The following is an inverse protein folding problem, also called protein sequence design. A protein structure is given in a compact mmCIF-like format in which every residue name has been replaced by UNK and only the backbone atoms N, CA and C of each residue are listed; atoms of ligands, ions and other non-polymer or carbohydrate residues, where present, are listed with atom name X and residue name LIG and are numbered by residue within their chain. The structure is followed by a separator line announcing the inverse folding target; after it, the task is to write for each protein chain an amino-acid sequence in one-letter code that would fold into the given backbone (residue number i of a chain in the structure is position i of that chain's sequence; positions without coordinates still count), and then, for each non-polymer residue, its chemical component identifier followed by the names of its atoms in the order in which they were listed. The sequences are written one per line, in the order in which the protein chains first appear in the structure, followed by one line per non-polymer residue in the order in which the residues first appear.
data_IF_212114092322
#
_entry.id   IF_212114092322
#
_cell.length_a   1.000
_cell.length_b   1.000
_cell.length_c   1.000
_cell.angle_alpha   90.00
_cell.angle_beta   90.00
_cell.angle_gamma   90.00
#
_symmetry.space_group_name_H-M   'P 1'
#
loop_
_entity.id
_entity.type
_entity.pdbx_description
1 polymer ?
#
# COMPACT_ATOMS: atom_id res chain seq x y z
N UNK A 1 -7.71 -0.67 1.93
CA UNK A 1 -8.35 0.05 0.78
C UNK A 1 -7.23 1.16 0.44
N UNK A 2 -6.43 1.19 -0.93
CA UNK A 2 -5.66 2.66 -0.80
C UNK A 2 -5.82 3.54 -1.46
N UNK A 3 -6.10 4.79 -1.30
CA UNK A 3 -5.98 5.83 -2.24
C UNK A 3 -4.54 5.56 -3.02
N UNK A 4 -4.88 6.10 -4.51
CA UNK A 4 -3.74 6.25 -5.42
C UNK A 4 -3.64 7.32 -6.32
N UNK A 5 -2.10 7.64 -5.93
CA UNK A 5 -2.19 8.64 -6.70
C UNK A 5 -0.89 8.65 -7.65
N UNK A 6 -0.80 9.19 -9.12
CA UNK A 6 0.02 8.35 -9.88
C UNK A 6 0.21 10.12 -10.88
N UNK A 7 1.68 10.75 -10.72
CA UNK A 7 2.00 11.38 -11.87
C UNK A 7 2.50 11.24 -13.02
N UNK A 8 2.35 11.96 -13.79
CA UNK A 8 3.35 12.24 -15.43
C UNK A 8 4.74 11.80 -15.13
N UNK A 9 5.04 12.58 -13.78
CA UNK A 9 6.59 12.80 -13.17
C UNK A 9 7.15 11.20 -13.00
N UNK A 10 6.54 10.62 -12.69
CA UNK A 10 6.97 9.07 -12.47
C UNK A 10 6.90 8.51 -10.88
N UNK A 11 5.99 10.06 -10.35
CA UNK A 11 5.76 9.50 -8.61
C UNK A 11 4.20 8.84 -8.35
N UNK A 12 4.18 7.53 -7.95
CA UNK A 12 3.30 6.63 -7.17
C UNK A 12 3.19 6.47 -5.97
N UNK A 13 1.98 7.31 -5.49
CA UNK A 13 1.54 7.48 -3.83
C UNK A 13 0.48 6.56 -4.09
N UNK A 14 0.67 5.35 -2.86
CA UNK A 14 -0.58 4.58 -2.15
C UNK A 14 -0.54 4.66 -0.83
N UNK A 15 -1.89 5.43 -0.39
CA UNK A 15 -2.45 5.65 0.95
C UNK A 15 -3.53 4.91 1.82
N UNK A 16 -3.35 4.13 2.38
CA UNK A 16 -4.36 3.42 3.17
C UNK A 16 -4.13 4.09 4.45
N UNK A 17 -5.75 4.95 5.43
CA UNK A 17 -5.83 5.42 6.31
C UNK A 17 -6.17 4.49 7.23
N UNK A 18 -7.01 3.66 7.16
CA UNK A 18 -7.29 2.57 7.92
C UNK A 18 -6.08 1.86 8.56
N UNK A 19 -5.11 1.24 7.88
CA UNK A 19 -3.96 0.55 8.54
C UNK A 19 -3.00 1.63 8.66
N UNK A 20 -2.92 2.43 8.44
CA UNK A 20 -1.35 3.53 8.55
C UNK A 20 -0.64 3.21 7.18
N UNK A 21 -0.43 2.74 6.18
CA UNK A 21 0.22 2.31 5.60
C UNK A 21 0.33 3.39 4.21
N UNK A 22 1.72 3.92 3.95
CA UNK A 22 2.34 4.94 3.00
C UNK A 22 3.27 4.21 2.08
N UNK A 23 3.20 3.97 0.81
CA UNK A 23 3.95 3.70 0.07
C UNK A 23 4.29 5.01 -1.29
N UNK A 24 5.15 5.07 -1.27
CA UNK A 24 6.30 6.20 -2.06
C UNK A 24 7.07 4.97 -3.35
N UNK A 25 6.68 5.48 -4.59
CA UNK A 25 7.39 4.85 -5.80
C UNK A 25 7.99 5.81 -6.73
N UNK A 26 8.60 5.73 -6.73
CA UNK A 26 9.39 6.74 -7.93
C UNK A 26 10.03 6.35 -8.96
N UNK A 27 9.75 6.87 -9.97
CA UNK A 27 10.84 5.52 -11.12
C UNK A 27 12.98 6.46 -11.04
N UNK A 28 12.96 5.82 -12.07
CA UNK A 28 14.47 5.44 -11.88
C UNK A 28 15.33 7.35 -12.44
N UNK A 29 14.06 7.66 -12.89
CA UNK A 29 14.61 8.81 -13.81
C UNK A 29 14.86 9.90 -12.51
N UNK A 30 14.60 9.34 -11.30
CA UNK A 30 14.96 10.50 -9.94
C UNK A 30 16.39 10.18 -9.45
N UNK A 31 16.57 8.94 -9.50
CA UNK A 31 18.14 8.28 -8.82
C UNK A 31 18.86 9.27 -8.77
N UNK A 32 19.48 9.58 -7.27
CA UNK A 32 19.91 10.55 -6.79
C UNK A 32 19.77 11.65 -6.78
N UNK A 33 18.84 12.08 -7.32
CA UNK A 33 18.11 13.65 -7.05
C UNK A 33 16.72 13.46 -6.11
N UNK A 34 16.66 12.55 -5.18
CA UNK A 34 15.85 12.67 -4.21
C UNK A 34 16.47 12.93 -2.70
N UNK A 35 16.04 13.51 -1.78
CA UNK A 35 16.15 13.70 -0.58
C UNK A 35 15.15 13.43 0.64
N UNK A 36 14.98 13.78 2.00
CA UNK A 36 14.29 13.68 2.94
C UNK A 36 14.21 12.29 3.25
N UNK A 37 13.51 11.89 4.27
CA UNK A 37 12.91 10.76 5.32
C UNK A 37 13.63 9.39 4.62
N UNK A 38 13.13 9.55 3.33
CA UNK A 38 13.24 8.18 2.20
C UNK A 38 14.34 8.17 1.88
N UNK A 39 15.34 8.93 2.02
CA UNK A 39 16.77 9.09 1.53
C UNK A 39 17.32 9.83 0.45
N UNK A 40 18.25 9.01 -0.13
CA UNK A 40 19.30 10.13 -1.08
C UNK A 40 18.63 9.08 -2.63
N UNK A 41 18.25 7.88 -2.87
CA UNK A 41 17.78 7.10 -3.98
C UNK A 41 19.15 6.72 -4.45
N UNK A 42 20.18 6.75 -4.22
CA UNK A 42 21.41 6.48 -5.30
C UNK A 42 22.11 5.60 -5.23
N UNK A 43 21.44 4.42 -3.97
CA UNK A 43 21.51 3.17 -4.16
C UNK A 43 22.93 3.06 -2.74
N UNK A 44 23.25 3.90 -2.29
CA UNK A 44 24.28 3.88 -1.27
C UNK A 44 23.17 3.75 0.11
N UNK A 45 23.19 3.22 0.74
CA UNK A 45 22.50 3.18 2.07
C UNK A 45 23.40 3.89 3.18
N UNK A 46 24.72 4.01 3.16
CA UNK A 46 25.41 4.50 3.99
C UNK A 46 25.21 6.12 4.18
N UNK A 47 24.41 6.99 3.18
CA UNK A 47 24.05 8.20 2.82
C UNK A 47 22.55 8.20 2.63
N UNK A 48 21.67 7.87 3.28
CA UNK A 48 20.43 7.60 3.54
C UNK A 48 20.44 8.93 4.81
N UNK A 49 20.97 9.02 5.86
CA UNK A 49 20.65 10.11 7.03
C UNK A 49 21.35 11.24 6.45
N UNK A 50 21.18 11.74 5.14
CA UNK A 50 21.62 12.86 4.80
C UNK A 50 20.75 14.16 4.91
N UNK A 51 21.27 14.88 5.71
CA UNK A 51 20.59 16.38 6.54
C UNK A 51 20.29 17.26 5.31
N UNK A 52 19.44 18.13 5.08
CA UNK A 52 19.36 19.75 5.03
C UNK A 52 20.57 20.43 5.00
N UNK A 53 21.35 20.47 6.27
CA UNK A 53 22.50 21.29 5.82
C UNK A 53 23.85 20.81 5.00
N UNK A 54 23.52 19.28 4.65
CA UNK A 54 24.35 18.38 3.85
C UNK A 54 25.12 17.65 4.61
N UNK A 55 25.07 17.51 5.94
CA UNK A 55 25.70 16.83 6.90
C UNK A 55 25.08 15.38 6.89
N UNK A 56 25.93 14.01 7.03
CA UNK A 56 25.27 12.55 7.60
C UNK A 56 25.13 12.24 9.09
N UNK A 57 23.90 12.13 9.35
CA UNK A 57 23.47 12.28 10.48
C UNK A 57 23.86 10.93 11.01
N UNK A 58 24.29 10.76 11.87
CA UNK A 58 24.71 9.28 12.94
C UNK A 58 23.63 8.18 13.47
N UNK A 59 22.40 9.02 13.65
CA UNK A 59 21.35 8.39 14.06
C UNK A 59 19.89 8.57 13.55
N UNK A 60 19.20 7.53 13.79
CA UNK A 60 17.93 7.90 12.58
C UNK A 60 17.03 9.07 13.46
N UNK A 61 17.47 9.26 14.73
CA UNK A 61 16.95 10.19 15.59
C UNK A 61 17.00 11.60 15.29
N UNK A 62 18.58 12.14 15.28
CA UNK A 62 19.01 13.17 14.65
C UNK A 62 18.73 13.17 13.04
N UNK A 63 18.78 12.37 12.25
CA UNK A 63 17.93 12.70 11.19
C UNK A 63 16.72 13.20 10.85
N UNK A 64 15.78 12.62 11.61
CA UNK A 64 14.57 12.83 11.79
C UNK A 64 14.27 14.13 12.17
N UNK A 65 14.77 14.65 12.93
CA UNK A 65 14.98 15.64 13.82
C UNK A 65 14.99 16.79 12.56
N UNK A 66 16.43 16.72 11.92
CA UNK A 66 16.99 17.75 10.92
C UNK A 66 15.65 17.85 9.68
N UNK A 67 15.05 16.98 9.54
CA UNK A 67 14.11 17.21 8.51
C UNK A 67 12.11 17.78 8.84
N UNK A 68 12.37 18.28 9.96
CA UNK A 68 11.17 19.16 10.24
C UNK A 68 10.68 20.12 9.58
N UNK A 69 9.72 19.97 9.05
CA UNK A 69 9.10 21.22 8.18
C UNK A 69 8.44 22.57 8.87
N UNK A 70 8.37 22.36 10.50
CA UNK A 70 7.68 23.68 10.63
C UNK A 70 8.71 23.75 12.34
N UNK A 71 9.24 25.28 12.58
CA UNK A 71 9.79 25.48 13.80
C UNK A 71 9.09 25.04 15.06
N UNK A 72 7.36 25.39 14.99
CA UNK A 72 7.12 24.70 16.02
C UNK A 72 6.93 23.39 16.34
N UNK A 73 7.73 22.72 15.63
CA UNK A 73 7.64 21.24 16.41
C UNK A 73 8.58 20.95 16.88
N UNK A 74 8.59 20.62 18.03
CA UNK A 74 9.58 20.31 19.01
C UNK A 74 10.18 18.88 18.92
N UNK A 75 11.54 19.31 18.58
CA UNK A 75 12.59 18.01 18.83
C UNK A 75 11.84 16.77 19.23
N UNK A 76 11.91 15.76 18.73
CA UNK A 76 12.17 14.59 19.49
C UNK A 76 13.30 14.53 20.41
N UNK A 77 13.17 13.95 21.37
CA UNK A 77 13.93 13.85 22.64
C UNK A 77 15.18 12.05 22.53
N UNK A 78 16.27 12.43 22.26
CA UNK A 78 16.53 10.66 22.30
C UNK A 78 16.12 10.08 23.51
N UNK A 79 15.64 9.58 24.23
CA UNK A 79 15.02 8.50 24.46
C UNK A 79 15.80 7.09 24.38
N UNK A 80 16.03 6.92 25.32
CA UNK A 80 17.02 4.74 25.42
C UNK A 80 15.22 4.56 24.27
N UNK A 81 15.47 3.28 23.45
CA UNK A 81 14.72 2.92 22.33
C UNK A 81 14.65 1.65 23.49
N UNK A 82 13.60 1.79 24.37
CA UNK A 82 12.93 0.58 24.80
C UNK A 82 12.24 -0.50 24.30
N UNK A 83 12.02 -1.08 24.58
CA UNK A 83 11.44 -1.93 23.55
C UNK A 83 9.70 -1.83 24.06
N UNK A 84 8.82 -1.65 22.89
CA UNK A 84 7.66 -1.17 23.11
C UNK A 84 7.14 -2.42 23.81
N UNK A 85 7.02 -3.64 24.25
CA UNK A 85 6.37 -4.57 24.57
C UNK A 85 7.18 -4.85 26.36
N UNK A 86 8.23 -4.51 26.53
CA UNK A 86 8.68 -3.70 27.77
C UNK A 86 7.87 -2.80 28.33
N UNK A 87 7.21 -1.94 27.98
CA UNK A 87 6.46 -0.70 28.32
C UNK A 87 4.95 -0.98 28.37
N UNK A 88 4.45 -1.75 27.51
CA UNK A 88 3.23 -2.22 27.37
C UNK A 88 2.77 -3.62 27.79
N UNK A 89 3.74 -4.00 28.74
CA UNK A 89 3.72 -5.99 29.17
C UNK A 89 2.65 -6.75 28.68
N UNK A 90 1.11 -5.68 29.12
CA UNK A 90 -0.35 -6.61 29.24
C UNK A 90 -0.31 -6.84 27.62
N UNK A 91 0.28 -5.94 26.21
CA UNK A 91 -0.12 -6.24 24.65
C UNK A 91 1.10 -7.38 24.21
N UNK A 92 1.97 -7.90 25.08
CA UNK A 92 3.36 -8.16 24.88
C UNK A 92 2.74 -9.93 24.46
N UNK A 93 2.25 -10.50 24.76
CA UNK A 93 1.70 -12.31 24.78
C UNK A 93 1.07 -11.64 23.58
N UNK A 94 -0.17 -11.01 23.71
CA UNK A 94 -0.84 -10.81 22.35
C UNK A 94 0.33 -10.53 21.40
N UNK A 95 1.10 -9.86 21.13
CA UNK A 95 1.86 -9.07 19.86
C UNK A 95 2.91 -10.52 19.66
N UNK A 96 3.40 -11.15 20.44
CA UNK A 96 4.29 -12.57 19.97
C UNK A 96 3.22 -13.55 19.40
N UNK A 97 1.97 -13.96 19.95
CA UNK A 97 1.60 -14.96 19.76
C UNK A 97 1.21 -14.32 17.90
N UNK A 98 0.44 -13.92 18.13
CA UNK A 98 -0.31 -13.45 16.98
C UNK A 98 1.11 -12.71 15.44
N UNK A 99 2.21 -12.18 16.19
CA UNK A 99 2.77 -11.83 14.56
C UNK A 99 3.48 -13.07 14.40
N UNK A 100 3.73 -14.30 15.71
CA UNK A 100 4.30 -15.01 14.76
C UNK A 100 3.98 -16.02 13.73
N UNK A 101 2.79 -16.11 13.45
CA UNK A 101 2.18 -16.47 12.00
C UNK A 101 3.03 -16.39 10.81
N UNK A 102 4.08 -14.64 11.04
CA UNK A 102 5.09 -14.42 9.71
C UNK A 102 6.13 -15.78 9.31
N UNK A 103 6.31 -16.51 10.71
CA UNK A 103 7.31 -17.74 10.65
C UNK A 103 6.60 -19.10 10.37
N UNK A 104 5.02 -18.82 10.21
CA UNK A 104 4.70 -20.25 9.52
C UNK A 104 4.08 -20.52 8.25
N UNK A 105 3.79 -21.97 8.16
CA UNK A 105 3.44 -22.13 7.38
C UNK A 105 2.68 -20.99 6.00
N UNK A 106 1.43 -20.58 6.28
CA UNK A 106 1.33 -19.28 5.79
C UNK A 106 1.81 -18.43 4.65
N UNK A 107 3.01 -18.29 5.53
CA UNK A 107 4.37 -17.21 4.86
C UNK A 107 5.28 -18.15 4.58
N UNK A 108 5.37 -19.45 4.53
CA UNK A 108 6.86 -20.64 4.68
C UNK A 108 7.37 -20.05 2.94
N UNK A 109 6.33 -20.44 1.85
CA UNK A 109 6.54 -20.01 0.34
C UNK A 109 7.36 -18.58 0.26
N UNK A 110 7.21 -17.83 0.76
CA UNK A 110 7.80 -16.23 0.86
C UNK A 110 9.24 -16.72 1.83
N UNK A 111 9.77 -17.16 2.35
CA UNK A 111 10.46 -17.32 3.59
C UNK A 111 11.71 -17.78 2.27
N UNK A 112 11.93 -18.42 1.61
CA UNK A 112 13.17 -17.98 0.37
C UNK A 112 13.67 -16.75 -0.27
N UNK A 113 12.62 -16.07 0.04
CA UNK A 113 13.13 -14.50 -1.16
C UNK A 113 13.06 -13.55 0.22
N UNK A 114 12.12 -13.80 1.31
CA UNK A 114 12.02 -12.84 2.04
C UNK A 114 12.18 -13.26 3.49
N UNK A 115 13.61 -12.64 4.48
CA UNK A 115 13.33 -13.54 5.75
C UNK A 115 12.39 -12.74 6.32
N UNK A 116 11.52 -13.63 7.34
CA UNK A 116 10.16 -12.97 7.92
C UNK A 116 10.86 -12.38 9.72
N UNK A 117 12.44 -12.39 9.62
CA UNK A 117 12.34 -12.44 10.93
C UNK A 117 12.43 -10.61 11.40
N UNK A 118 13.16 -9.97 10.53
CA UNK A 118 13.34 -8.46 10.59
C UNK A 118 11.43 -7.86 10.62
N UNK A 119 10.68 -8.47 10.21
CA UNK A 119 9.29 -7.99 10.09
C UNK A 119 8.41 -8.69 11.00
N UNK A 120 8.76 -9.77 11.42
CA UNK A 120 8.24 -10.46 13.02
C UNK A 120 8.76 -9.47 14.21
N UNK A 121 9.94 -9.01 13.82
CA UNK A 121 10.69 -8.08 15.05
C UNK A 121 9.77 -6.90 14.96
N UNK A 122 9.12 -6.12 13.95
CA UNK A 122 8.82 -4.91 13.82
C UNK A 122 7.38 -4.96 13.69
N UNK A 123 6.56 -6.22 13.77
CA UNK A 123 5.33 -6.30 13.94
C UNK A 123 5.01 -6.10 15.49
N UNK A 124 6.07 -7.25 16.26
CA UNK A 124 5.61 -7.19 17.75
C UNK A 124 6.45 -5.82 18.27
N UNK A 125 7.23 -5.00 17.83
CA UNK A 125 7.36 -3.61 18.28
C UNK A 125 5.94 -2.83 17.92
N UNK A 126 5.64 -2.94 17.01
CA UNK A 126 4.03 -2.23 16.30
C UNK A 126 2.82 -2.74 16.87
N UNK A 127 2.73 -4.40 17.10
CA UNK A 127 1.72 -4.71 17.47
C UNK A 127 1.70 -3.72 19.62
N UNK A 128 2.50 -3.82 20.28
CA UNK A 128 2.95 -3.37 21.56
C UNK A 128 2.36 -1.79 21.88
N UNK A 129 2.57 -1.03 20.38
CA UNK A 129 2.00 0.06 20.59
C UNK A 129 0.87 0.57 20.09
N UNK A 130 0.16 -0.38 19.35
CA UNK A 130 -1.47 0.32 19.07
C UNK A 130 -2.32 -0.90 18.71
N UNK A 131 -1.73 -2.36 18.83
CA UNK A 131 -2.69 -3.22 19.18
C UNK A 131 -2.95 -4.08 17.34
N UNK A 132 -4.06 -4.54 17.45
CA UNK A 132 -4.67 -5.03 16.37
C UNK A 132 -4.42 -4.47 14.64
N UNK A 133 -4.83 -3.12 14.78
CA UNK A 133 -4.51 -2.18 13.55
C UNK A 133 -2.75 -2.17 13.37
N UNK A 134 -2.15 -2.45 14.07
CA UNK A 134 -0.69 -2.60 13.89
C UNK A 134 0.02 -3.85 13.16
N UNK A 135 -0.85 -4.75 13.54
CA UNK A 135 -0.71 -6.21 13.83
C UNK A 135 -0.86 -6.01 11.76
N UNK A 136 -2.28 -6.32 11.82
CA UNK A 136 -2.88 -6.51 10.22
C UNK A 136 -1.83 -5.64 9.26
N UNK A 137 -1.76 -4.25 9.74
CA UNK A 137 -1.19 -3.57 8.94
C UNK A 137 0.70 -3.87 8.53
N UNK A 138 1.08 -4.66 9.69
CA UNK A 138 2.60 -5.39 9.01
C UNK A 138 2.36 -6.68 8.36
N UNK A 139 1.23 -7.34 8.65
CA UNK A 139 1.07 -9.02 7.94
C UNK A 139 0.77 -8.46 6.35
N UNK A 140 -0.30 -7.69 6.52
CA UNK A 140 0.08 -6.73 5.05
C UNK A 140 0.93 -6.73 4.47
N UNK A 141 1.79 -5.83 4.80
CA UNK A 141 3.22 -5.34 4.70
C UNK A 141 3.65 -6.56 4.12
N UNK A 142 4.04 -7.38 5.18
CA UNK A 142 4.82 -8.79 4.57
C UNK A 142 4.03 -9.52 3.22
N UNK A 143 2.85 -9.42 3.38
CA UNK A 143 2.54 -10.30 2.34
C UNK A 143 2.47 -9.07 0.89
N UNK A 144 2.65 -7.96 1.10
CA UNK A 144 2.93 -6.81 0.07
C UNK A 144 4.41 -7.18 -0.67
N UNK A 145 5.67 -7.84 0.46
CA UNK A 145 6.82 -7.93 -0.13
C UNK A 145 6.90 -8.84 -0.70
N UNK A 146 6.00 -9.83 -0.20
CA UNK A 146 5.98 -11.53 -1.31
C UNK A 146 5.47 -11.19 -2.33
N UNK A 147 3.99 -10.51 -2.74
CA UNK A 147 3.64 -10.32 -3.71
C UNK A 147 4.63 -10.30 -4.93
N UNK A 148 5.95 -9.03 -4.82
CA UNK A 148 6.78 -8.67 -5.46
C UNK A 148 7.60 -10.01 -6.12
N UNK A 149 7.54 -11.05 -4.94
CA UNK A 149 8.34 -12.13 -5.99
C UNK A 149 6.98 -13.09 -6.44
N UNK A 150 6.11 -12.45 -6.66
CA UNK A 150 4.50 -13.16 -7.32
C UNK A 150 4.36 -14.62 -6.05
N UNK A 151 4.61 -14.58 -5.25
CA UNK A 151 3.92 -15.31 -3.98
C UNK A 151 2.30 -14.40 -3.50
N UNK A 152 1.53 -15.25 -3.79
CA UNK A 152 0.18 -14.02 -3.03
C UNK A 152 -0.34 -15.26 -1.95
N UNK A 153 -0.05 -14.19 -0.65
CA UNK A 153 -0.60 -14.76 0.59
C UNK A 153 -1.65 -14.60 0.59
N UNK A 154 -2.95 -15.51 1.49
CA UNK A 154 -4.50 -14.68 1.60
C UNK A 154 -4.18 -14.79 3.21
N UNK A 155 -3.95 -13.96 3.76
CA UNK A 155 -3.44 -13.93 5.21
C UNK A 155 -4.99 -13.83 6.00
N UNK A 156 -5.83 -12.89 5.33
CA UNK A 156 -7.13 -12.53 5.83
C UNK A 156 -8.17 -13.35 6.18
N UNK A 157 -7.81 -14.11 5.52
CA UNK A 157 -9.03 -15.51 5.52
C UNK A 157 -8.26 -16.01 7.15
N UNK A 158 -6.79 -16.25 7.48
CA UNK A 158 -6.27 -16.83 8.40
C UNK A 158 -6.26 -16.38 9.56
N UNK A 159 -6.88 -14.64 9.83
CA UNK A 159 -6.54 -13.69 10.66
C UNK A 159 -8.49 -13.22 10.75
N UNK A 160 -8.41 -13.90 11.60
CA UNK A 160 -10.22 -13.09 11.89
C UNK A 160 -10.18 -11.49 12.20
N UNK A 161 -9.32 -11.28 13.13
CA UNK A 161 -9.15 -10.33 13.38
C UNK A 161 -8.94 -8.85 12.68
N UNK A 162 -8.17 -9.44 11.27
CA UNK A 162 -7.95 -8.88 10.03
C UNK A 162 -8.88 -8.61 8.75
N UNK A 163 -9.89 -9.36 8.87
CA UNK A 163 -10.72 -9.27 8.45
C UNK A 163 -11.31 -7.65 7.59
N UNK A 164 -11.31 -7.80 6.27
CA UNK A 164 -12.01 -6.80 5.35
C UNK A 164 -13.46 -6.68 5.03
N UNK A 165 -14.13 -5.88 5.46
CA UNK A 165 -15.60 -5.39 4.60
C UNK A 165 -15.14 -4.44 3.33
N UNK A 166 -15.75 -4.99 2.27
CA UNK A 166 -15.92 -4.50 1.12
C UNK A 166 -17.35 -3.48 0.94
N UNK A 167 -17.52 -2.75 -0.10
CA UNK A 167 -19.11 -2.42 0.30
C UNK A 167 -19.61 -3.31 -0.86
N UNK A 168 -21.19 -2.58 -0.80
CA UNK A 168 -22.19 -3.72 -0.94
C UNK A 168 -21.74 -3.66 -2.99
N UNK A 169 -21.77 -5.18 -3.47
CA UNK A 169 -21.83 -5.27 -4.64
C UNK A 169 -20.30 -5.83 -4.75
N UNK A 170 -19.22 -5.57 -3.84
CA UNK A 170 -17.85 -5.98 -4.07
C UNK A 170 -17.43 -7.14 -3.21
N UNK A 171 -16.07 -7.87 -3.87
CA UNK A 171 -15.68 -8.89 -2.83
C UNK A 171 -13.99 -8.42 -2.53
N UNK A 172 -13.20 -9.43 -1.80
CA UNK A 172 -12.01 -9.21 -1.53
C UNK A 172 -11.29 -9.86 -2.31
N UNK A 173 -10.23 -8.99 -3.22
CA UNK A 173 -9.38 -9.72 -3.56
C UNK A 173 -7.99 -9.36 -3.19
N UNK A 174 -7.46 -10.82 -2.66
CA UNK A 174 -5.85 -10.81 -2.60
C UNK A 174 -4.75 -9.24 -3.22
N UNK A 175 -5.17 -9.73 -4.44
CA UNK A 175 -4.35 -9.42 -5.83
C UNK A 175 -5.35 -8.98 -7.07
N UNK A 176 -5.40 -7.70 -6.63
CA UNK A 176 -6.35 -6.77 -7.77
C UNK A 176 -5.73 -5.54 -8.26
N UNK A 177 -5.78 -5.56 -9.73
CA UNK A 177 -4.91 -4.89 -10.78
C UNK A 177 -5.98 -3.27 -10.67
N UNK A 178 -5.43 -2.39 -10.49
CA UNK A 178 -5.92 -0.88 -10.62
C UNK A 178 -6.71 -0.68 -11.24
N UNK A 179 -6.71 -1.50 -12.61
CA UNK A 179 -7.65 -1.37 -14.21
C UNK A 179 -8.66 -2.58 -13.57
N UNK A 180 -8.55 -3.50 -12.97
CA UNK A 180 -9.46 -4.77 -13.07
C UNK A 180 -10.75 -4.52 -12.99
N UNK A 181 -11.23 -4.64 -13.93
CA UNK A 181 -13.12 -5.17 -13.53
C UNK A 181 -13.53 -3.61 -13.38
N UNK A 182 -13.57 -2.33 -13.93
CA UNK A 182 -13.88 -0.60 -14.31
C UNK A 182 -14.54 -0.56 -15.38
N UNK A 183 -15.68 -0.25 -15.24
CA UNK A 183 -16.36 0.23 -16.84
C UNK A 183 -15.63 1.24 -18.07
N UNK A 184 -14.44 1.74 -16.95
CA UNK A 184 -13.86 2.79 -18.14
C UNK A 184 -12.79 1.65 -19.17
N UNK A 185 -12.39 0.70 -18.05
CA UNK A 185 -11.46 -0.29 -18.88
C UNK A 185 -12.23 -0.97 -19.95
N UNK A 186 -13.12 -0.64 -20.67
CA UNK A 186 -14.32 -1.31 -21.22
C UNK A 186 -14.12 -0.43 -22.70
N UNK A 187 -13.76 0.91 -22.52
CA UNK A 187 -14.18 1.77 -23.49
C UNK A 187 -12.46 2.57 -24.10
N UNK A 188 -11.46 2.39 -22.98
CA UNK A 188 -9.83 2.19 -23.38
C UNK A 188 -9.27 1.09 -23.01
N UNK A 189 -8.81 0.69 -24.22
CA UNK A 189 -7.80 -0.44 -23.42
C UNK A 189 -6.80 0.17 -22.51
N UNK A 190 -6.65 0.02 -21.09
CA UNK A 190 -5.89 0.30 -20.11
C UNK A 190 -5.14 -0.74 -19.77
N UNK A 191 -3.44 -0.37 -20.29
CA UNK A 191 -2.58 -1.28 -20.24
C UNK A 191 -2.59 -1.22 -18.36
N UNK A 192 -2.68 -2.13 -17.68
CA UNK A 192 -2.50 -2.65 -16.70
C UNK A 192 -1.30 -3.30 -16.19
N UNK A 193 -0.56 -2.70 -15.22
CA UNK A 193 0.76 -3.39 -15.18
C UNK A 193 0.77 -4.77 -14.43
N UNK A 194 1.28 -5.43 -13.90
CA UNK A 194 1.57 -6.34 -13.54
C UNK A 194 0.97 -6.65 -12.33
N UNK A 195 1.41 -5.33 -11.81
CA UNK A 195 1.21 -4.88 -10.35
C UNK A 195 -0.14 -4.99 -9.39
N UNK A 196 -0.24 -5.88 -8.34
CA UNK A 196 -1.59 -5.55 -7.76
C UNK A 196 -1.81 -5.21 -6.16
N UNK A 197 -2.63 -5.00 -6.09
CA UNK A 197 -2.60 -4.72 -4.23
C UNK A 197 -4.19 -5.58 -4.23
N UNK A 198 -4.13 -5.86 -2.73
CA UNK A 198 -5.06 -6.68 -2.06
C UNK A 198 -6.31 -5.32 -1.58
N UNK A 199 -7.33 -5.44 -1.91
CA UNK A 199 -8.56 -4.56 -1.94
C UNK A 199 -9.61 -4.82 -2.32
N UNK A 200 -10.90 -4.33 -2.83
CA UNK A 200 -11.97 -4.68 -3.13
C UNK A 200 -12.58 -4.43 -4.93
N UNK A 201 -12.68 -5.52 -4.71
CA UNK A 201 -13.07 -5.44 -6.50
C UNK A 201 -14.52 -6.07 -7.02
N UNK A 202 -15.12 -5.83 -8.41
CA UNK A 202 -16.37 -6.23 -8.21
C UNK A 202 -16.36 -7.70 -8.68
N UNK A 203 -17.09 -8.33 -8.34
CA UNK A 203 -16.73 -10.06 -8.68
C UNK A 203 -16.95 -10.17 -10.49
N UNK A 204 -16.66 -11.70 -10.95
CA UNK A 204 -16.24 -11.69 -11.59
C UNK A 204 -17.65 -12.02 -13.01
N UNK A 205 -17.44 -10.98 -14.02
CA UNK A 205 -18.86 -10.92 -15.01
C UNK A 205 -19.53 -9.50 -14.77
N UNK A 206 -19.08 -8.82 -13.60
CA UNK A 206 -19.65 -7.33 -13.26
C UNK A 206 -18.38 -6.17 -13.25
N UNK A 207 -18.55 -5.21 -13.49
CA UNK A 207 -17.71 -4.09 -13.60
C UNK A 207 -18.10 -2.84 -12.67
N UNK A 208 -17.07 -2.33 -12.29
CA UNK A 208 -17.27 -0.88 -11.44
C UNK A 208 -17.64 0.22 -12.17
N UNK A 209 -18.70 0.54 -11.86
CA UNK A 209 -19.65 2.09 -12.41
C UNK A 209 -19.40 3.43 -11.55
N UNK A 210 -18.73 4.63 -11.89
CA UNK A 210 -18.37 5.55 -11.46
C UNK A 210 -19.35 6.45 -11.04
N UNK A 211 -20.17 6.06 -11.90
CA UNK A 211 -21.57 6.77 -11.55
C UNK A 211 -22.42 6.24 -10.52
N UNK A 212 -22.96 5.02 -10.41
CA UNK A 212 -23.58 4.30 -9.53
C UNK A 212 -22.86 3.40 -7.92
N UNK A 213 -21.37 4.49 -8.06
CA UNK A 213 -20.68 3.72 -7.16
C UNK A 213 -20.71 2.07 -6.80
N UNK A 214 -21.44 0.91 -7.98
CA UNK A 214 -21.50 0.12 -7.90
C UNK A 214 -21.20 -0.85 -9.09
N UNK A 215 -20.88 -2.55 -8.53
CA UNK A 215 -20.42 -3.28 -9.27
C UNK A 215 -22.01 -3.60 -10.20
N UNK A 216 -21.79 -3.39 -11.84
CA UNK A 216 -23.17 -3.55 -12.39
C UNK A 216 -22.48 -4.55 -14.31
N UNK A 217 -23.71 -4.97 -14.41
CA UNK A 217 -23.11 -6.18 -15.83
C UNK A 217 -22.22 -5.71 -17.19
N UNK A 218 -21.55 -5.81 -17.74
CA UNK A 218 -21.19 -4.99 -18.69
C UNK A 218 -22.04 -3.98 -19.64
N UNK A 219 -23.68 -4.89 -20.12
CA UNK A 219 -24.32 -4.04 -20.56
C UNK A 219 -24.76 -3.08 -19.80
N UNK A 220 -24.82 -2.66 -18.65
CA UNK A 220 -24.98 -1.64 -17.68
C UNK A 220 -23.88 -0.27 -17.35
N UNK A 221 -22.48 -0.87 -18.24
CA UNK A 221 -21.56 0.30 -18.37
C UNK A 221 -21.64 1.51 -19.23
N UNK A 222 -21.50 2.11 -18.67
CA UNK A 222 -21.63 3.58 -19.36
C UNK A 222 -20.25 4.21 -20.08
N UNK A 223 -20.17 4.43 -21.59
CA UNK A 223 -19.19 3.81 -22.72
C UNK A 223 -18.22 5.41 -22.37
N UNK A 224 -17.33 5.53 -22.39
CA UNK A 224 -16.33 7.06 -22.50
C UNK A 224 -16.16 7.23 -24.35
N UNK A 225 -16.48 8.07 -24.72
CA UNK A 225 -15.88 8.39 -26.33
C UNK A 225 -15.36 9.92 -26.51
N UNK A 226 -14.72 9.88 -26.79
CA UNK A 226 -13.31 11.70 -27.21
C UNK A 226 -13.34 12.43 -25.59
N UNK A 227 -13.54 12.17 -24.48
CA UNK A 227 -13.36 11.86 -23.33
C UNK A 227 -15.03 12.66 -22.53
N UNK A 228 -15.69 12.42 -23.12
CA UNK A 228 -17.13 12.07 -22.60
C UNK A 228 -17.69 10.43 -22.69
N UNK A 229 -18.48 10.64 -21.40
CA UNK A 229 -19.34 9.32 -20.81
C UNK A 229 -20.91 9.24 -21.20
N UNK A 230 -21.02 8.41 -22.15
CA UNK A 230 -22.28 8.14 -22.06
C UNK A 230 -23.31 6.80 -21.85
N UNK A 231 -24.50 6.75 -21.29
CA UNK A 231 -25.44 6.10 -20.67
C UNK A 231 -25.44 4.49 -22.14
N UNK A 232 -25.83 3.38 -21.33
CA UNK A 232 -26.04 2.30 -22.26
C UNK A 232 -26.99 2.64 -23.09
N UNK A 233 -27.24 2.47 -24.20
CA UNK A 233 -27.95 2.78 -25.30
C UNK A 233 -28.10 4.09 -26.18
N UNK A 234 -27.42 5.38 -25.34
CA UNK A 234 -26.83 6.49 -26.37
C UNK A 234 -26.38 6.07 -27.83
N UNK A 235 -26.86 7.00 -28.39
CA UNK A 235 -26.17 7.42 -30.30
C UNK A 235 -25.48 8.31 -30.07
N UNK A 236 -23.86 8.21 -30.84
CA UNK A 236 -23.35 9.25 -31.55
C UNK A 236 -22.97 9.53 -32.81
N UNK A 237 -23.23 10.12 -33.03
CA UNK A 237 -23.14 10.83 -34.80
C UNK A 237 -21.64 11.19 -34.69
N UNK A 238 -20.77 10.29 -35.35
CA UNK A 238 -19.22 11.03 -35.67
C UNK A 238 -19.32 11.42 -36.91
N UNK A 239 -18.81 12.42 -37.40
CA UNK A 239 -18.75 12.90 -38.32
C UNK A 239 -17.34 11.90 -39.67
N UNK A 240 -17.38 11.01 -38.64
CA UNK A 240 -15.97 10.18 -39.78
C UNK A 240 -17.15 9.39 -41.03
N UNK A 241 -17.57 10.34 -41.81
CA UNK A 241 -18.48 9.92 -42.88
C UNK A 241 -19.46 11.07 -44.07
N UNK A 242 -18.13 11.81 -44.31
CA UNK A 242 -17.87 12.38 -45.71
C UNK A 242 -16.61 12.50 -46.58
#
# INVERSE_FOLDING_TARGET
MFLQVRTALGLHLQYSWREFRLYLQVDELWKGDTVGLCGTFNGNIQDDFLSPSGMIESTPHLFGNAWRVSSACVPSQSVPQLDPCDTHQQAASYASEMCDILNQELFSACHEYLSPVPFHQQCKADTCKCGQPCLCSSLAHYARQCRKYSIITEFRASVPDCEVTCPDTMEYGTCVSSCQRRCSSLSTQQHCGEECEEGCVCPHGTFYSTHTHTCVPRSSCPCSFLGADYAPGDVIMTSAGV
#
